data_IF_704111306443
#
_entry.id   IF_704111306443
#
_cell.length_a   1.000
_cell.length_b   1.000
_cell.length_c   1.000
_cell.angle_alpha   90.00
_cell.angle_beta   90.00
_cell.angle_gamma   90.00
#
_symmetry.space_group_name_H-M   'P 1'
#
loop_
_entity.id
_entity.type
_entity.pdbx_description
1 polymer ?
#
# COMPACT_ATOMS: atom_id res chain seq x y z
N UNK A 1 61.70 25.12 -31.68
CA UNK A 1 60.43 24.65 -32.74
C UNK A 1 59.82 23.04 -32.16
N UNK A 2 59.42 22.35 -31.10
CA UNK A 2 58.59 21.56 -31.56
C UNK A 2 57.31 21.56 -30.71
N UNK A 3 56.21 21.85 -30.68
CA UNK A 3 55.04 21.75 -29.64
C UNK A 3 55.05 20.54 -29.50
N UNK A 4 54.42 20.34 -28.08
CA UNK A 4 53.43 18.80 -27.73
C UNK A 4 52.53 19.26 -26.88
N UNK A 5 51.21 18.90 -27.58
CA UNK A 5 50.15 19.28 -26.89
C UNK A 5 49.64 18.51 -25.97
N UNK A 6 48.91 19.30 -24.96
CA UNK A 6 48.15 18.72 -23.71
C UNK A 6 46.82 18.03 -24.67
N UNK A 7 46.54 16.13 -24.26
CA UNK A 7 45.42 15.98 -24.24
C UNK A 7 44.70 15.13 -23.02
N UNK A 8 44.12 16.41 -22.25
CA UNK A 8 43.41 16.07 -21.10
C UNK A 8 42.14 15.61 -20.99
N UNK A 9 41.94 14.23 -20.98
CA UNK A 9 40.69 13.87 -21.25
C UNK A 9 39.84 13.69 -19.65
N UNK A 10 39.01 14.76 -19.58
CA UNK A 10 38.22 14.75 -18.63
C UNK A 10 36.88 14.36 -18.40
N UNK A 11 36.41 12.50 -18.65
CA UNK A 11 35.38 12.18 -18.30
C UNK A 11 34.65 12.48 -17.25
N UNK A 12 33.96 14.16 -17.47
CA UNK A 12 32.56 14.19 -16.66
C UNK A 12 31.42 12.99 -16.77
N UNK A 13 31.71 12.22 -15.80
CA UNK A 13 30.93 11.34 -15.45
C UNK A 13 29.15 12.28 -14.90
N UNK A 14 28.52 12.30 -16.06
CA UNK A 14 27.12 13.11 -15.47
C UNK A 14 26.53 12.03 -15.12
N UNK A 15 26.63 11.94 -13.43
CA UNK A 15 25.35 11.12 -13.15
C UNK A 15 24.65 11.50 -12.71
N UNK A 16 23.26 11.47 -13.77
CA UNK A 16 21.74 11.61 -13.92
C UNK A 16 22.09 11.14 -12.76
N UNK A 17 21.33 11.39 -11.75
CA UNK A 17 20.70 11.28 -10.36
C UNK A 17 19.57 11.36 -11.29
N UNK A 18 19.08 9.89 -11.58
CA UNK A 18 17.63 9.35 -11.96
C UNK A 18 16.54 9.29 -10.55
N UNK A 19 15.91 10.58 -10.14
CA UNK A 19 14.90 10.64 -9.53
C UNK A 19 13.96 9.73 -9.65
N UNK A 20 14.21 8.60 -9.09
CA UNK A 20 13.09 7.56 -8.79
C UNK A 20 11.76 8.25 -8.71
N UNK A 21 11.33 8.53 -10.06
CA UNK A 21 9.83 9.09 -9.25
C UNK A 21 9.33 7.97 -8.30
N UNK A 22 9.09 8.80 -7.18
CA UNK A 22 7.94 8.20 -6.22
C UNK A 22 6.81 7.76 -6.84
N UNK A 23 6.25 6.66 -6.84
CA UNK A 23 4.61 5.66 -7.19
C UNK A 23 3.62 6.91 -6.70
N UNK A 24 2.75 7.09 -7.00
CA UNK A 24 1.94 8.40 -6.78
C UNK A 24 0.52 7.26 -7.12
N UNK A 25 -0.33 7.15 -5.84
CA UNK A 25 -1.77 6.89 -6.00
C UNK A 25 -2.38 8.77 -5.95
N UNK A 26 -3.68 8.53 -6.73
CA UNK A 26 -4.24 9.61 -6.26
C UNK A 26 -6.06 9.17 -5.26
N UNK A 27 -6.31 9.61 -4.23
CA UNK A 27 -7.43 9.56 -3.38
C UNK A 27 -8.98 9.74 -3.87
N UNK A 28 -9.36 8.77 -4.37
CA UNK A 28 -10.89 9.53 -4.58
C UNK A 28 -12.04 9.16 -3.35
N UNK A 29 -13.14 9.52 -3.85
CA UNK A 29 -14.08 9.34 -2.78
C UNK A 29 -15.06 7.42 -3.33
N UNK A 30 -15.48 7.05 -2.49
CA UNK A 30 -16.05 5.68 -2.49
C UNK A 30 -17.09 5.61 -1.78
N UNK A 31 -17.93 4.25 -1.23
CA UNK A 31 -18.82 4.68 -0.23
C UNK A 31 -18.88 5.18 0.83
N UNK A 32 -18.86 6.51 1.07
CA UNK A 32 -18.33 6.54 2.33
C UNK A 32 -20.16 7.84 2.64
N UNK A 33 -19.76 7.99 4.01
CA UNK A 33 -20.81 9.32 4.42
C UNK A 33 -19.55 10.30 6.15
N UNK A 34 -19.75 11.40 6.30
CA UNK A 34 -19.34 11.94 7.34
C UNK A 34 -17.66 11.42 7.21
N UNK A 35 -16.42 11.25 6.58
CA UNK A 35 -15.34 10.68 6.36
C UNK A 35 -14.98 9.07 6.83
N UNK A 36 -16.00 8.74 6.79
CA UNK A 36 -16.15 7.17 7.17
C UNK A 36 -16.24 5.86 6.23
N UNK A 37 -15.91 5.25 5.83
CA UNK A 37 -16.20 4.29 4.76
C UNK A 37 -15.02 3.85 3.96
N UNK A 38 -15.91 3.51 2.44
CA UNK A 38 -14.35 3.46 1.05
C UNK A 38 -14.19 4.59 0.52
N UNK A 39 -12.64 4.51 0.55
CA UNK A 39 -12.01 5.53 -0.45
C UNK A 39 -12.01 4.75 -1.93
N UNK A 40 -11.38 5.73 -2.65
CA UNK A 40 -10.92 4.59 -3.77
C UNK A 40 -9.55 5.31 -4.32
N UNK A 41 -8.62 4.33 -5.09
CA UNK A 41 -7.58 4.50 -5.45
C UNK A 41 -7.50 4.31 -6.83
N UNK A 42 -6.65 5.41 -7.46
CA UNK A 42 -6.51 5.61 -8.78
C UNK A 42 -4.90 5.55 -9.16
N UNK A 43 -4.31 5.57 -10.14
CA UNK A 43 -2.88 5.19 -10.58
C UNK A 43 -2.42 4.08 -10.62
N UNK A 44 -0.89 4.21 -11.13
CA UNK A 44 -0.13 2.42 -11.67
C UNK A 44 0.59 2.57 -10.44
N UNK A 45 0.58 1.22 -10.45
CA UNK A 45 0.87 0.00 -10.64
C UNK A 45 -0.80 -0.92 -10.26
N UNK A 46 -1.37 -0.29 -9.17
CA UNK A 46 -2.48 -1.52 -8.80
C UNK A 46 -3.53 -1.77 -9.37
N UNK A 47 -3.84 -0.87 -10.43
CA UNK A 47 -5.76 -1.14 -10.93
C UNK A 47 -5.76 -3.06 -11.81
N UNK A 48 -4.50 -3.16 -12.58
CA UNK A 48 -4.30 -4.12 -13.66
C UNK A 48 -4.60 -5.54 -13.01
N UNK A 49 -3.97 -5.35 -11.79
CA UNK A 49 -3.98 -6.93 -10.86
C UNK A 49 -5.54 -6.92 -10.43
N UNK A 50 -5.97 -5.73 -9.57
CA UNK A 50 -7.32 -6.20 -8.99
C UNK A 50 -8.18 -6.43 -10.38
N UNK A 51 -8.23 -5.58 -11.65
CA UNK A 51 -9.13 -6.77 -12.50
C UNK A 51 -8.61 -8.05 -12.58
N UNK A 52 -7.83 -8.17 -12.97
CA UNK A 52 -7.03 -10.23 -12.77
C UNK A 52 -7.58 -10.81 -12.16
N UNK A 53 -7.92 -10.11 -10.64
CA UNK A 53 -8.61 -11.06 -9.10
C UNK A 53 -10.16 -11.01 -9.91
N UNK A 54 -11.16 -10.86 -10.58
CA UNK A 54 -12.35 -10.80 -10.63
C UNK A 54 -13.09 -9.28 -9.98
N UNK A 55 -12.10 -7.97 -9.80
CA UNK A 55 -12.61 -6.99 -9.87
C UNK A 55 -13.74 -6.60 -9.28
N UNK A 56 -13.28 -7.57 -7.75
CA UNK A 56 -14.67 -7.17 -6.30
C UNK A 56 -14.04 -5.97 -5.89
N UNK A 57 -12.53 -6.08 -5.81
CA UNK A 57 -12.21 -4.58 -5.54
C UNK A 57 -11.99 -3.03 -5.70
N UNK A 58 -12.68 -3.33 -7.17
CA UNK A 58 -12.56 -2.19 -8.04
C UNK A 58 -13.97 -1.47 -8.28
N UNK A 59 -13.73 0.06 -7.67
CA UNK A 59 -14.85 0.78 -8.44
C UNK A 59 -14.51 1.88 -9.22
N UNK A 60 -15.19 2.30 -10.07
CA UNK A 60 -15.09 3.10 -11.33
C UNK A 60 -13.62 3.17 -12.04
N UNK A 61 -13.07 2.10 -12.24
CA UNK A 61 -11.65 2.01 -12.40
C UNK A 61 -10.38 2.68 -11.90
N UNK A 62 -11.22 2.47 -10.39
CA UNK A 62 -10.37 2.81 -9.14
C UNK A 62 -9.68 1.80 -8.19
N UNK A 63 -9.20 1.03 -7.55
CA UNK A 63 -9.03 0.35 -6.22
C UNK A 63 -9.94 0.68 -4.92
N UNK A 64 -10.67 -0.16 -4.34
CA UNK A 64 -11.39 -0.10 -3.15
C UNK A 64 -10.32 0.16 -2.06
N UNK A 65 -10.15 1.38 -1.15
CA UNK A 65 -9.57 0.66 -0.33
C UNK A 65 -9.96 1.90 1.07
N UNK A 66 -9.67 1.73 2.90
CA UNK A 66 -9.73 2.40 3.31
C UNK A 66 -8.67 2.63 4.27
N UNK A 67 -9.06 3.22 5.12
CA UNK A 67 -8.04 4.22 6.01
C UNK A 67 -7.57 2.82 7.60
N UNK A 68 -6.12 3.12 6.99
CA UNK A 68 -5.65 2.32 8.40
C UNK A 68 -5.99 2.95 10.04
N UNK A 69 -6.11 4.50 9.99
CA UNK A 69 -5.85 5.09 10.93
C UNK A 69 -7.40 6.21 11.13
N UNK A 70 -7.90 6.27 12.40
CA UNK A 70 -8.57 7.27 12.55
C UNK A 70 -8.49 8.64 12.79
N UNK A 71 -7.74 9.21 13.20
CA UNK A 71 -6.85 10.92 13.50
C UNK A 71 -6.42 11.35 12.20
N UNK A 72 -5.95 10.36 11.28
CA UNK A 72 -4.95 10.74 9.90
C UNK A 72 -6.30 10.85 8.49
N UNK A 73 -5.58 11.97 7.86
CA UNK A 73 -6.82 12.34 6.78
C UNK A 73 -6.23 12.18 5.35
N UNK A 74 -7.02 12.16 4.31
CA UNK A 74 -6.57 12.35 3.02
C UNK A 74 -7.54 13.59 2.78
N UNK A 75 -7.34 14.34 1.07
CA UNK A 75 -7.84 14.97 0.69
C UNK A 75 -8.24 14.90 -0.50
N UNK A 76 -10.03 14.32 -1.04
CA UNK A 76 -10.59 13.59 -2.28
C UNK A 76 -9.75 14.74 -3.25
N UNK A 77 -9.40 13.98 -4.19
CA UNK A 77 -8.68 14.40 -5.83
C UNK A 77 -7.20 14.41 -5.44
N UNK A 78 -6.86 14.67 -4.58
CA UNK A 78 -5.44 14.79 -4.36
C UNK A 78 -4.38 13.57 -5.10
N UNK A 79 -3.33 13.65 -5.05
CA UNK A 79 -2.38 12.54 -5.55
C UNK A 79 -1.36 12.95 -4.14
N UNK A 80 -0.67 11.35 -4.00
CA UNK A 80 0.16 11.52 -3.23
C UNK A 80 1.30 10.23 -3.58
N UNK A 81 2.82 10.83 -2.83
CA UNK A 81 3.55 9.99 -2.92
C UNK A 81 3.65 8.62 -2.17
N UNK A 82 3.37 7.30 -2.51
CA UNK A 82 3.21 6.39 -1.13
C UNK A 82 4.51 5.78 -1.03
N UNK A 83 4.89 5.09 0.00
CA UNK A 83 6.23 3.64 0.08
C UNK A 83 4.87 2.52 0.50
N UNK A 84 5.13 1.36 0.43
CA UNK A 84 4.40 0.08 0.97
C UNK A 84 5.37 -0.08 2.00
N UNK A 85 5.70 0.16 3.34
CA UNK A 85 6.19 -0.62 4.58
C UNK A 85 6.37 -1.37 4.75
N UNK A 86 7.48 -2.53 4.51
CA UNK A 86 7.37 -3.70 5.33
C UNK A 86 8.82 -4.06 5.98
N UNK A 87 8.43 -4.37 7.47
CA UNK A 87 9.25 -4.55 7.92
C UNK A 87 9.68 -6.04 9.01
N UNK A 88 10.19 -6.22 10.08
CA UNK A 88 10.07 -7.19 11.21
C UNK A 88 9.20 -6.83 11.72
N UNK A 89 8.84 -7.89 12.49
CA UNK A 89 7.96 -8.01 14.04
C UNK A 89 8.76 -8.05 15.25
N UNK A 90 8.55 -8.34 16.18
CA UNK A 90 9.69 -8.60 17.06
C UNK A 90 9.97 -10.33 17.04
N UNK A 91 9.11 -10.86 16.61
CA UNK A 91 9.64 -12.38 16.15
C UNK A 91 10.82 -12.39 15.15
N UNK A 92 10.68 -11.41 14.72
CA UNK A 92 11.35 -11.80 13.05
C UNK A 92 10.67 -11.70 12.17
N UNK A 93 9.38 -12.32 11.94
CA UNK A 93 8.75 -12.45 10.75
C UNK A 93 8.36 -10.81 10.07
N UNK A 94 8.40 -11.35 8.62
CA UNK A 94 7.79 -10.09 7.81
C UNK A 94 6.35 -9.64 8.34
N UNK A 95 6.16 -8.36 8.19
CA UNK A 95 4.83 -7.23 8.54
C UNK A 95 4.88 -6.45 7.38
N UNK A 96 3.67 -5.88 6.96
CA UNK A 96 3.22 -4.45 6.56
C UNK A 96 2.65 -3.91 7.44
N UNK A 97 2.98 -2.53 7.58
CA UNK A 97 3.43 -1.37 8.84
C UNK A 97 3.12 -0.21 8.49
N UNK A 98 1.54 0.40 9.29
CA UNK A 98 1.50 2.09 9.52
C UNK A 98 2.29 2.47 10.13
N UNK A 99 2.72 3.64 9.76
CA UNK A 99 3.99 4.87 10.28
C UNK A 99 2.93 5.53 11.48
N UNK A 100 3.54 5.27 12.68
CA UNK A 100 2.90 5.55 13.54
C UNK A 100 2.33 5.36 14.45
N UNK A 101 1.00 4.52 13.63
CA UNK A 101 0.14 3.93 14.21
C UNK A 101 -1.04 4.68 15.02
N UNK A 102 -1.50 5.29 14.12
CA UNK A 102 -2.41 6.30 14.69
C UNK A 102 -2.70 6.90 16.13
N UNK A 103 -4.28 6.30 17.07
CA UNK A 103 -4.08 6.06 18.30
C UNK A 103 -4.16 5.08 18.74
N UNK A 104 -4.02 3.72 17.60
CA UNK A 104 -3.35 2.57 18.37
C UNK A 104 -1.84 2.31 18.94
N UNK A 105 -1.25 3.25 18.19
CA UNK A 105 0.15 4.15 18.56
C UNK A 105 1.10 2.63 17.68
N UNK A 106 2.55 2.68 17.94
CA UNK A 106 3.38 2.31 17.21
C UNK A 106 4.39 1.29 18.18
N UNK A 107 4.69 0.05 17.71
CA UNK A 107 5.22 -1.03 18.31
C UNK A 107 6.90 -0.63 19.40
N UNK A 108 7.00 -0.03 18.84
CA UNK A 108 8.36 0.52 18.66
C UNK A 108 9.29 -0.03 17.91
N UNK A 109 9.13 -0.35 16.71
CA UNK A 109 9.69 -1.23 15.60
C UNK A 109 9.51 -0.10 14.62
N UNK A 110 8.95 1.04 14.42
CA UNK A 110 8.93 1.78 13.53
C UNK A 110 7.79 1.85 12.78
N UNK A 111 6.25 2.09 13.62
CA UNK A 111 5.54 1.53 12.83
C UNK A 111 4.37 0.65 13.38
N UNK A 112 3.49 0.26 13.35
CA UNK A 112 1.99 -0.32 13.62
C UNK A 112 1.92 -1.42 12.66
N UNK A 113 2.14 -2.75 13.11
CA UNK A 113 1.92 -3.75 12.00
C UNK A 113 0.41 -3.81 11.52
N UNK A 114 -0.37 -4.35 10.27
CA UNK A 114 -1.11 -4.40 10.02
C UNK A 114 -1.88 -6.04 11.09
N UNK A 115 -3.03 -5.73 11.46
CA UNK A 115 -3.86 -7.24 12.11
C UNK A 115 -4.26 -7.92 10.97
N UNK A 116 -3.75 -9.52 11.26
CA UNK A 116 -4.23 -10.70 10.46
C UNK A 116 -5.35 -10.60 10.09
N UNK A 117 -6.47 -10.20 11.04
CA UNK A 117 -8.11 -9.77 11.31
C UNK A 117 -8.33 -8.91 9.86
N UNK A 118 -7.61 -7.94 9.52
CA UNK A 118 -7.90 -6.62 8.69
C UNK A 118 -7.43 -7.29 7.42
N UNK A 119 -5.81 -8.52 7.33
CA UNK A 119 -5.29 -8.44 6.26
C UNK A 119 -6.36 -9.07 5.89
N UNK A 120 -6.90 -10.72 6.49
CA UNK A 120 -7.50 -11.17 5.73
C UNK A 120 -9.15 -10.92 5.60
N UNK A 121 -9.50 -9.86 6.31
CA UNK A 121 -10.91 -8.98 5.31
C UNK A 121 -11.26 -8.55 4.04
N UNK A 122 -9.76 -7.40 4.36
CA UNK A 122 -9.49 -6.93 3.07
C UNK A 122 -8.86 -7.73 2.22
N UNK A 123 -8.08 -8.87 2.19
CA UNK A 123 -8.11 -10.25 1.29
C UNK A 123 -9.57 -10.31 0.63
N UNK A 124 -10.43 -10.79 1.42
CA UNK A 124 -11.94 -11.55 1.20
C UNK A 124 -12.46 -10.69 0.14
N UNK A 125 -12.35 -8.98 0.80
CA UNK A 125 -13.38 -8.16 0.20
C UNK A 125 -12.53 -8.48 -1.75
N UNK A 126 -11.37 -8.06 -1.91
CA UNK A 126 -10.87 -7.62 -3.29
C UNK A 126 -11.05 -9.11 -4.13
N UNK A 127 -10.85 -10.01 -3.18
CA UNK A 127 -11.16 -11.14 -4.09
C UNK A 127 -12.66 -11.92 -3.98
N UNK A 128 -13.44 -11.15 -3.98
CA UNK A 128 -15.04 -10.87 -3.42
C UNK A 128 -15.31 -11.93 -3.23
N UNK A 129 -14.84 -13.44 -1.89
CA UNK A 129 -15.81 -13.91 -1.22
C UNK A 129 -16.36 -13.35 -0.21
N UNK A 130 -16.62 -11.68 -0.03
CA UNK A 130 -17.57 -11.13 0.96
C UNK A 130 -18.78 -10.48 0.36
N UNK A 131 -18.82 -11.30 -1.18
CA UNK A 131 -19.57 -10.42 -1.83
C UNK A 131 -21.38 -11.16 -1.22
N UNK A 132 -22.03 -11.61 -0.59
CA UNK A 132 -23.16 -11.60 0.28
C UNK A 132 -22.72 -10.64 1.34
N UNK A 133 -22.16 -10.70 1.91
CA UNK A 133 -21.73 -9.59 3.13
C UNK A 133 -21.34 -8.33 3.18
N UNK A 134 -21.14 -8.01 1.89
CA UNK A 134 -20.61 -6.48 1.63
C UNK A 134 -21.33 -5.53 0.24
N UNK A 135 -22.45 -5.09 0.43
CA UNK A 135 -22.90 -4.69 -0.85
C UNK A 135 -22.63 -3.40 -1.31
N UNK A 136 -21.92 -3.41 -2.47
CA UNK A 136 -20.79 -2.40 -2.87
C UNK A 136 -21.78 -0.96 -3.88
N UNK A 137 -23.51 -1.21 -3.31
CA UNK A 137 -24.29 0.27 -3.37
C UNK A 137 -24.66 0.78 -2.17
N UNK A 138 -24.15 -0.22 -0.74
CA UNK A 138 -24.65 0.48 0.56
C UNK A 138 -23.78 1.32 1.14
N UNK A 139 -23.62 2.47 1.72
CA UNK A 139 -22.96 3.39 2.35
C UNK A 139 -22.78 3.00 3.85
N UNK A 140 -23.77 2.01 4.36
CA UNK A 140 -23.55 1.15 5.81
C UNK A 140 -22.32 0.62 6.11
N UNK A 141 -22.41 -0.73 5.07
CA UNK A 141 -21.81 -2.12 4.76
C UNK A 141 -20.17 -1.28 4.90
N UNK A 142 -19.93 -0.06 3.67
CA UNK A 142 -18.58 0.50 3.87
C UNK A 142 -17.98 0.79 4.79
N UNK A 143 -19.12 1.71 5.58
CA UNK A 143 -18.65 1.96 7.21
C UNK A 143 -18.92 1.30 8.41
N UNK A 144 -19.52 0.09 8.17
CA UNK A 144 -19.18 -1.35 9.23
C UNK A 144 -17.90 -1.96 8.73
N UNK A 145 -17.28 -1.77 7.91
CA UNK A 145 -15.97 -2.92 7.11
C UNK A 145 -14.87 -1.40 7.72
N UNK A 146 -15.02 -0.31 7.66
CA UNK A 146 -14.11 0.59 7.92
C UNK A 146 -13.93 0.45 9.55
N UNK A 147 -15.19 0.36 10.11
CA UNK A 147 -15.24 0.43 11.67
C UNK A 147 -14.51 -1.30 12.22
N UNK A 148 -14.92 -1.88 11.48
CA UNK A 148 -14.36 -3.71 11.54
C UNK A 148 -12.75 -3.79 11.59
N UNK A 149 -12.01 -2.43 10.78
CA UNK A 149 -10.48 -2.66 10.51
C UNK A 149 -10.35 -1.56 11.56
N UNK A 150 -11.14 -0.49 11.82
CA UNK A 150 -10.06 0.21 13.41
C UNK A 150 -10.27 -0.62 14.06
N UNK A 151 -11.59 -1.81 14.21
CA UNK A 151 -12.04 -2.41 15.25
C UNK A 151 -10.48 -3.37 16.32
N UNK A 152 -9.96 -3.38 14.78
CA UNK A 152 -8.84 -4.63 14.65
C UNK A 152 -7.22 -4.14 14.51
N UNK A 153 -7.41 -2.87 14.42
CA UNK A 153 -6.13 -1.97 14.12
C UNK A 153 -5.85 -1.35 15.86
N UNK A 154 -6.92 -1.27 16.56
CA UNK A 154 -7.09 -1.09 18.02
C UNK A 154 -7.22 1.00 17.81
N UNK A 155 -7.93 1.39 16.61
CA UNK A 155 -8.16 2.31 16.69
C UNK A 155 -9.48 3.25 16.94
N UNK A 156 -10.75 2.00 17.30
CA UNK A 156 -11.64 2.11 17.50
C UNK A 156 -12.51 0.62 18.13
N UNK A 157 -12.54 1.01 19.46
CA UNK A 157 -12.97 0.21 20.04
C UNK A 157 -14.59 -0.42 20.09
N UNK A 158 -15.33 -0.96 19.60
CA UNK A 158 -16.46 -1.30 19.70
C UNK A 158 -17.10 -1.86 20.91
N UNK A 159 -18.17 -1.08 21.33
CA UNK A 159 -18.68 -1.43 22.68
C UNK A 159 -19.29 -3.04 22.63
N UNK A 160 -19.68 -3.75 21.52
CA UNK A 160 -20.06 -5.09 21.13
C UNK A 160 -19.47 -5.14 19.71
N UNK A 161 -18.61 -6.44 19.73
CA UNK A 161 -18.08 -6.67 18.37
C UNK A 161 -18.64 -7.66 17.62
N UNK A 162 -19.96 -7.83 18.44
CA UNK A 162 -20.73 -8.92 17.49
C UNK A 162 -22.00 -8.09 16.97
N UNK A 163 -22.06 -6.86 17.41
CA UNK A 163 -22.49 -6.18 15.97
C UNK A 163 -22.40 -5.92 15.03
N UNK A 164 -21.10 -5.93 14.66
CA UNK A 164 -20.81 -5.78 13.60
C UNK A 164 -19.56 -6.83 12.68
N UNK A 165 -20.84 -7.18 11.48
CA UNK A 165 -20.83 -8.60 10.61
C UNK A 165 -19.64 -9.26 10.50
N UNK A 166 -18.72 -7.99 10.14
CA UNK A 166 -17.19 -8.21 9.81
C UNK A 166 -16.59 -8.67 10.18
N UNK A 167 -16.64 -7.80 11.39
CA UNK A 167 -15.80 -8.55 12.91
C UNK A 167 -16.15 -9.84 13.44
N UNK A 168 -17.75 -10.51 13.28
CA UNK A 168 -17.48 -11.65 13.14
C UNK A 168 -17.32 -12.59 12.42
N UNK A 169 -17.29 -11.91 11.29
CA UNK A 169 -16.86 -13.13 9.97
C UNK A 169 -15.13 -12.99 10.19
N UNK A 170 -14.51 -12.58 10.60
CA UNK A 170 -13.05 -12.38 10.87
C UNK A 170 -13.01 -13.63 12.17
N UNK A 171 -13.63 -13.25 13.02
CA UNK A 171 -13.63 -14.26 14.32
C UNK A 171 -13.62 -15.63 14.41
N UNK A 172 -14.89 -15.95 13.35
CA UNK A 172 -15.45 -17.33 12.74
C UNK A 172 -14.36 -18.00 12.09
N UNK A 173 -13.50 -17.36 11.49
CA UNK A 173 -12.42 -17.60 10.46
C UNK A 173 -11.26 -18.10 11.47
N UNK A 174 -11.35 -17.55 12.48
CA UNK A 174 -10.36 -17.52 13.76
C UNK A 174 -9.23 -16.56 13.42
N UNK A 175 -9.22 -15.21 12.64
CA UNK A 175 -8.42 -13.99 12.94
C UNK A 175 -9.05 -12.88 13.76
N UNK A 176 -8.26 -12.69 14.72
CA UNK A 176 -8.11 -11.46 15.76
C UNK A 176 -7.22 -10.48 15.05
N UNK A 177 -7.45 -9.44 16.54
CA UNK A 177 -6.55 -8.13 16.24
C UNK A 177 -4.37 -8.56 16.18
N UNK A 178 -4.61 -9.71 16.22
CA UNK A 178 -2.90 -10.30 16.37
C UNK A 178 -1.89 -9.86 14.91
N UNK A 179 -1.06 -9.84 15.14
CA UNK A 179 0.01 -9.07 13.99
C UNK A 179 1.09 -10.15 13.42
N UNK A 180 0.05 -11.04 13.11
CA UNK A 180 1.07 -12.15 12.63
C UNK A 180 0.56 -12.56 11.24
N UNK A 181 0.46 -11.21 10.64
CA UNK A 181 -0.03 -11.27 9.00
C UNK A 181 1.48 -11.27 8.58
N UNK A 182 1.88 -12.48 7.46
CA UNK A 182 2.95 -12.40 6.80
C UNK A 182 2.65 -12.44 5.06
N UNK A 183 2.39 -10.38 4.20
CA UNK A 183 2.07 -10.13 3.56
C UNK A 183 2.74 -11.07 2.36
N UNK A 184 3.33 -11.23 2.20
CA UNK A 184 4.20 -12.75 1.27
C UNK A 184 3.59 -13.69 1.19
N UNK A 185 3.38 -14.89 2.53
CA UNK A 185 2.63 -16.07 2.43
C UNK A 185 1.77 -16.52 2.71
N UNK A 186 0.92 -15.17 3.39
CA UNK A 186 -0.64 -15.49 4.11
C UNK A 186 -1.52 -14.43 2.86
N UNK A 187 -2.12 -13.06 3.30
CA UNK A 187 -2.53 -12.14 3.11
C UNK A 187 -2.16 -11.50 2.30
N UNK A 188 -1.34 -10.98 0.86
CA UNK A 188 -0.93 -10.19 0.55
C UNK A 188 -1.64 -8.63 0.28
N UNK A 189 -1.71 -8.26 1.80
CA UNK A 189 -2.37 -7.15 2.01
C UNK A 189 -1.41 -6.21 2.89
N UNK A 190 -1.06 -5.07 2.43
CA UNK A 190 -0.10 -3.86 2.73
C UNK A 190 -0.61 -2.82 3.18
N UNK A 191 -0.25 -2.04 4.26
CA UNK A 191 0.41 -0.69 4.72
C UNK A 191 0.77 0.31 3.25
N UNK A 192 -0.01 1.21 2.84
CA UNK A 192 0.33 2.26 2.04
C UNK A 192 0.38 3.50 2.20
N UNK A 193 2.08 3.84 2.83
CA UNK A 193 2.31 5.21 3.17
C UNK A 193 1.82 6.34 2.37
N UNK A 194 1.07 7.05 2.75
CA UNK A 194 1.01 8.41 1.80
C UNK A 194 1.65 9.52 2.50
N UNK A 195 2.36 10.37 1.54
CA UNK A 195 2.89 11.42 2.05
C UNK A 195 2.83 12.42 0.75
N UNK A 196 2.68 13.74 1.37
CA UNK A 196 2.75 14.94 0.36
C UNK A 196 3.31 16.37 0.63
N UNK A 197 4.43 15.98 -0.35
CA UNK A 197 5.50 17.84 -0.14
C UNK A 197 6.16 17.51 1.45
N UNK A 198 5.90 15.82 1.14
CA UNK A 198 7.32 15.03 2.67
C UNK A 198 6.68 14.99 4.05
N UNK A 199 5.35 15.48 3.70
CA UNK A 199 4.33 15.22 4.96
C UNK A 199 3.59 14.32 5.03
N UNK A 200 3.63 13.04 6.17
CA UNK A 200 2.57 12.58 5.89
C UNK A 200 1.53 12.26 6.16
N UNK A 201 0.79 11.44 5.67
CA UNK A 201 -0.94 11.52 5.32
C UNK A 201 -1.64 10.44 6.17
N UNK A 202 -2.76 10.03 5.68
CA UNK A 202 -3.51 8.71 6.09
C UNK A 202 -2.95 7.38 5.32
N UNK A 203 -2.31 6.56 6.17
CA UNK A 203 -2.04 5.14 5.24
C UNK A 203 -3.32 3.99 5.40
N UNK A 204 -3.34 3.80 4.21
CA UNK A 204 -4.30 3.02 3.42
C UNK A 204 -4.27 1.67 2.94
N UNK A 205 -5.28 0.95 2.85
CA UNK A 205 -5.46 -0.34 2.68
C UNK A 205 -4.82 -0.93 1.03
N UNK A 206 -3.91 -1.90 0.65
CA UNK A 206 -3.53 -2.24 -0.40
C UNK A 206 -3.59 -3.91 -0.35
N UNK A 207 -3.94 -4.08 -1.78
CA UNK A 207 -3.73 -5.88 -1.70
C UNK A 207 -2.52 -5.58 -2.87
N UNK A 208 -1.96 -6.95 -2.66
CA UNK A 208 -0.55 -6.71 -3.72
C UNK A 208 0.13 -7.94 -3.78
N UNK A 209 -0.97 -9.13 -4.77
CA UNK A 209 -0.26 -9.77 -5.18
C UNK A 209 1.25 -10.53 -5.18
N UNK A 210 1.09 -11.79 -5.43
CA UNK A 210 3.02 -12.03 -5.99
C UNK A 210 3.11 -11.81 -7.20
N UNK A 211 3.79 -10.96 -7.88
CA UNK A 211 3.85 -10.49 -9.20
C UNK A 211 3.68 -9.47 -9.36
N UNK A 212 3.67 -8.32 -8.77
CA UNK A 212 3.26 -7.12 -8.93
C UNK A 212 4.36 -6.38 -8.85
N UNK A 213 4.84 -5.96 -10.03
CA UNK A 213 6.23 -4.92 -10.01
C UNK A 213 6.12 -4.08 -9.26
N UNK A 214 6.74 -3.57 -7.87
CA UNK A 214 6.65 -2.05 -7.55
C UNK A 214 7.99 -1.78 -8.35
N UNK A 215 7.02 -0.69 -8.84
CA UNK A 215 7.01 0.27 -9.88
C UNK A 215 8.69 0.86 -10.17
N UNK A 216 9.49 1.06 -8.60
CA UNK A 216 10.54 1.48 -8.45
C UNK A 216 11.72 0.23 -8.78
N UNK A 217 11.86 -0.57 -8.58
CA UNK A 217 12.50 -1.45 -8.51
C UNK A 217 13.02 -2.58 -9.85
N UNK A 218 11.66 -2.36 -10.64
CA UNK A 218 11.67 -2.52 -12.14
C UNK A 218 12.64 -1.27 -13.07
N UNK A 219 11.89 -0.05 -12.50
CA UNK A 219 12.53 0.44 -13.06
C UNK A 219 14.40 0.82 -12.93
N UNK A 220 15.01 0.45 -11.32
CA UNK A 220 15.97 0.24 -11.14
C UNK A 220 17.01 -0.55 -11.65
N UNK A 221 16.57 -1.89 -11.82
CA UNK A 221 17.03 -2.95 -12.75
C UNK A 221 17.34 -2.36 -14.27
N UNK A 222 15.56 -1.80 -14.77
CA UNK A 222 15.82 -1.34 -16.26
C UNK A 222 16.90 -0.62 -16.79
N UNK A 223 16.90 0.34 -15.66
CA UNK A 223 18.06 1.12 -15.55
C UNK A 223 19.46 1.03 -15.47
N UNK A 224 20.06 -0.04 -14.68
CA UNK A 224 21.03 -0.41 -14.70
C UNK A 224 21.28 -1.62 -15.76
N UNK A 225 20.21 -2.35 -16.07
CA UNK A 225 20.37 -2.80 -17.39
C UNK A 225 21.07 -1.93 -18.93
N UNK A 226 20.12 -1.30 -19.12
CA UNK A 226 20.74 -0.43 -20.01
C UNK A 226 22.23 0.23 -19.62
N UNK A 227 22.36 0.81 -18.67
CA UNK A 227 23.57 1.28 -18.27
C UNK A 227 24.83 0.15 -18.94
N UNK A 228 24.43 -0.86 -18.26
CA UNK A 228 25.10 -2.01 -18.29
C UNK A 228 25.30 -2.46 -19.95
N UNK A 229 24.52 -1.83 -20.68
CA UNK A 229 24.64 -2.73 -22.21
C UNK A 229 24.96 -1.53 -22.52
N UNK A 230 25.21 -0.19 -22.33
CA UNK A 230 25.76 0.89 -22.44
C UNK A 230 27.82 0.61 -22.38
N UNK A 231 27.81 -0.06 -21.19
CA UNK A 231 29.17 -0.32 -20.82
C UNK A 231 29.77 -1.14 -21.48
N UNK A 232 29.20 -2.21 -21.82
CA UNK A 232 29.45 -3.64 -22.88
C UNK A 232 29.65 -2.97 -23.94
N UNK A 233 28.58 -2.22 -24.99
CA UNK A 233 28.99 -1.57 -26.59
C UNK A 233 30.55 -1.12 -26.50
N UNK A 234 30.81 -0.32 -25.10
CA UNK A 234 32.45 0.45 -25.38
C UNK A 234 33.22 -0.56 -25.46
N UNK A 235 32.96 -1.41 -25.14
CA UNK A 235 34.55 -2.46 -25.11
C UNK A 235 34.47 -3.66 -26.63
N UNK A 236 33.58 -3.58 -26.77
CA UNK A 236 33.17 -3.99 -28.54
C UNK A 236 33.18 -3.41 -29.75
N UNK A 237 33.63 -2.04 -29.56
CA UNK A 237 33.79 -1.30 -30.42
C UNK A 237 35.40 -0.52 -29.97
#
# INVERSE_FOLDING_TARGET
MKYTVAILSAAAVMASTLAASAATITIGGGLRSGGIGEFTGSGTPFLADYVAAGGYGVRNNAIITFCLERNEFVSLGATYDYVKNVGLDGSGATVSRAVNGGLGGDDGLGGDPISIATAYLYHQLVTGNLAALYDKTVVADAQAFQRAVWHFEDEWILADPSSNKFVQYALDAGYDGSVNNDPTGMFPVYALNLTQNGERKQDMLVWCPPGVPDGGLTLVMLGAGLTGLAFARRRLA
#
